data_IF_624692070267
#
_entry.id   IF_624692070267
#
_cell.length_a   1.000
_cell.length_b   1.000
_cell.length_c   1.000
_cell.angle_alpha   90.00
_cell.angle_beta   90.00
_cell.angle_gamma   90.00
#
_symmetry.space_group_name_H-M   'P 1'
#
loop_
_entity.id
_entity.type
_entity.pdbx_description
1 polymer ?
#
# COMPACT_ATOMS: atom_id res chain seq x y z
N UNK A 1 -8.80 -4.74 10.01
CA UNK A 1 -8.22 -3.77 9.60
C UNK A 1 -7.70 -3.38 11.17
N UNK A 2 -6.18 -3.90 11.40
CA UNK A 2 -5.60 -3.31 12.86
C UNK A 2 -5.40 -2.13 12.50
N UNK A 3 -6.12 -0.81 13.31
CA UNK A 3 -5.68 0.69 13.25
C UNK A 3 -4.94 0.77 14.72
N UNK A 4 -4.20 1.21 14.19
CA UNK A 4 -2.74 1.74 15.14
C UNK A 4 -1.71 2.78 14.93
N UNK A 5 -2.11 3.86 14.18
CA UNK A 5 -1.48 4.87 14.20
C UNK A 5 -2.90 6.19 14.78
N UNK A 6 -2.70 6.30 16.50
CA UNK A 6 -3.73 7.14 17.19
C UNK A 6 -2.44 7.77 18.09
N UNK A 7 -2.32 8.90 17.49
CA UNK A 7 -1.96 10.23 18.62
C UNK A 7 -3.10 10.89 18.61
N UNK A 8 -3.83 11.55 19.36
CA UNK A 8 -5.01 12.54 19.57
C UNK A 8 -5.62 13.01 18.75
N UNK A 9 -5.86 12.98 17.32
CA UNK A 9 -6.98 13.48 16.00
C UNK A 9 -7.14 12.45 15.43
N UNK A 10 -6.80 11.10 15.35
CA UNK A 10 -7.33 10.36 14.23
C UNK A 10 -6.32 9.08 13.80
N UNK A 11 -6.27 8.58 12.58
CA UNK A 11 -5.43 8.23 12.21
C UNK A 11 -4.20 8.67 11.34
N UNK A 12 -2.99 8.39 11.55
CA UNK A 12 -2.22 9.47 10.81
C UNK A 12 -1.31 9.02 9.56
N UNK A 13 -1.28 7.67 9.45
CA UNK A 13 -0.60 6.66 8.32
C UNK A 13 -1.49 5.18 8.57
N UNK A 14 -1.22 4.58 7.53
CA UNK A 14 -1.67 3.23 7.55
C UNK A 14 -0.96 2.48 6.40
N UNK A 15 -0.45 0.93 6.45
CA UNK A 15 0.09 0.01 5.48
C UNK A 15 -1.06 -0.67 5.00
N UNK A 16 -1.16 -0.53 4.00
CA UNK A 16 -2.12 -1.44 3.08
C UNK A 16 -1.59 -2.44 2.44
N UNK A 17 -1.89 -3.88 2.34
CA UNK A 17 -1.34 -4.84 1.59
C UNK A 17 -1.63 -4.81 0.42
N UNK A 18 -2.82 -4.00 0.12
CA UNK A 18 -3.39 -4.43 -1.45
C UNK A 18 -2.55 -3.59 -2.30
N UNK A 19 -2.55 -2.20 -1.73
CA UNK A 19 -2.27 -0.73 -2.53
C UNK A 19 -1.07 -0.60 -2.07
N UNK A 20 -0.64 0.62 -1.32
CA UNK A 20 0.69 1.10 -0.57
C UNK A 20 0.49 1.59 0.71
N UNK A 21 1.50 2.25 1.03
CA UNK A 21 1.23 3.14 2.08
C UNK A 21 0.53 4.35 2.36
N UNK A 22 -0.54 5.02 2.85
CA UNK A 22 -1.66 5.60 2.82
C UNK A 22 -0.91 6.55 4.37
N UNK A 23 -1.04 7.98 3.70
CA UNK A 23 -0.36 9.07 4.52
C UNK A 23 -1.87 10.17 4.65
N UNK A 24 -1.91 10.70 6.46
CA UNK A 24 -3.16 11.07 6.58
C UNK A 24 -2.84 12.67 5.95
N UNK A 25 -3.56 13.17 4.38
CA UNK A 25 -3.66 14.44 4.92
C UNK A 25 -3.36 15.78 5.33
N UNK A 26 -4.29 15.41 6.53
CA UNK A 26 -3.70 16.48 7.30
C UNK A 26 -2.67 16.65 8.61
N UNK A 27 -1.89 16.08 8.34
CA UNK A 27 -0.56 15.60 9.01
C UNK A 27 0.43 16.97 8.35
N UNK A 28 1.60 17.65 9.38
CA UNK A 28 2.37 18.60 8.69
C UNK A 28 3.12 17.25 8.49
N UNK A 29 4.16 18.55 7.73
CA UNK A 29 5.54 17.99 6.73
C UNK A 29 6.66 17.43 7.95
N UNK A 30 6.60 17.45 9.35
CA UNK A 30 7.66 16.98 10.09
C UNK A 30 6.92 15.58 10.42
N UNK A 31 5.67 15.46 10.84
CA UNK A 31 4.81 14.38 11.11
C UNK A 31 5.33 13.53 9.79
N UNK A 32 4.80 13.96 8.63
CA UNK A 32 4.61 13.09 7.21
C UNK A 32 5.90 12.23 7.26
N UNK A 33 7.28 13.10 7.48
CA UNK A 33 8.38 11.80 7.31
C UNK A 33 8.66 10.68 8.20
N UNK A 34 8.63 11.07 9.56
CA UNK A 34 8.56 10.14 10.56
C UNK A 34 7.42 8.81 9.91
N UNK A 35 6.03 9.07 9.74
CA UNK A 35 4.79 8.26 9.28
C UNK A 35 5.53 7.14 7.89
N UNK A 36 5.95 7.91 7.34
CA UNK A 36 6.30 7.47 5.90
C UNK A 36 7.52 6.49 6.23
N UNK A 37 8.89 6.81 7.12
CA UNK A 37 9.58 5.51 7.94
C UNK A 37 8.64 4.75 8.31
N UNK A 38 7.86 4.77 9.24
CA UNK A 38 7.08 3.93 10.00
C UNK A 38 6.28 3.03 9.33
N UNK A 39 5.67 3.66 8.39
CA UNK A 39 4.83 2.53 7.20
C UNK A 39 5.84 1.82 6.55
N UNK A 40 7.01 2.47 6.02
CA UNK A 40 8.07 1.42 5.18
C UNK A 40 8.85 0.52 5.43
N UNK A 41 8.88 0.71 7.16
CA UNK A 41 9.14 -1.01 7.91
C UNK A 41 8.26 -1.72 7.57
N UNK A 42 7.20 -1.68 8.11
CA UNK A 42 5.81 -2.58 7.14
C UNK A 42 6.06 -2.91 5.98
N UNK A 43 6.28 -1.99 4.62
CA UNK A 43 6.55 -2.17 3.69
C UNK A 43 7.71 -3.48 3.67
N UNK A 44 8.65 -3.25 4.50
CA UNK A 44 9.74 -4.03 4.03
C UNK A 44 9.89 -5.32 4.75
N UNK A 45 9.00 -5.31 5.92
CA UNK A 45 8.87 -6.93 6.88
C UNK A 45 7.66 -7.66 5.97
N UNK A 46 6.83 -6.93 5.35
CA UNK A 46 5.67 -7.36 4.42
C UNK A 46 6.72 -8.16 3.13
N UNK A 47 7.55 -7.60 2.83
CA UNK A 47 7.51 -7.89 1.20
C UNK A 47 9.01 -8.59 1.40
N UNK A 48 9.92 -8.82 2.25
CA UNK A 48 10.92 -9.50 2.85
C UNK A 48 10.74 -10.46 3.09
N UNK A 49 9.53 -10.81 3.71
CA UNK A 49 9.70 -12.10 4.33
C UNK A 49 8.66 -13.25 4.04
N UNK A 50 8.49 -14.59 4.29
CA UNK A 50 7.68 -15.14 3.99
C UNK A 50 6.38 -14.97 4.16
N UNK A 51 6.01 -15.17 5.65
CA UNK A 51 4.80 -14.40 6.55
C UNK A 51 4.08 -13.36 5.92
N UNK A 52 5.09 -12.41 5.91
CA UNK A 52 4.70 -11.11 4.98
C UNK A 52 4.11 -11.01 3.38
N UNK A 53 4.56 -11.89 2.41
CA UNK A 53 4.26 -11.85 1.46
C UNK A 53 3.37 -12.71 1.32
N UNK A 54 2.76 -13.52 2.10
CA UNK A 54 1.44 -14.76 2.57
C UNK A 54 0.23 -13.37 2.43
N UNK A 55 1.09 -12.99 3.07
CA UNK A 55 -0.23 -11.92 4.08
C UNK A 55 -0.53 -10.84 3.09
N UNK A 56 0.10 -10.65 1.92
CA UNK A 56 -0.02 -9.60 0.53
C UNK A 56 -0.51 -11.03 0.04
N UNK A 57 -0.03 -11.95 0.11
CA UNK A 57 -1.35 -12.67 -1.09
C UNK A 57 -2.56 -13.54 -0.54
N UNK A 58 -2.51 -13.28 0.78
CA UNK A 58 -3.86 -13.94 1.04
C UNK A 58 -4.47 -12.58 1.12
N UNK A 59 -4.45 -11.73 1.28
CA UNK A 59 -5.40 -9.89 0.94
C UNK A 59 -5.84 -10.15 -0.28
N UNK A 60 -5.51 -9.92 -1.10
CA UNK A 60 -5.45 -10.21 -2.37
C UNK A 60 -6.77 -10.88 -3.03
N UNK A 61 -6.14 -12.33 -2.23
CA UNK A 61 -7.02 -13.49 -2.99
C UNK A 61 -8.17 -13.57 -1.68
N UNK A 62 -8.70 -13.34 -0.83
CA UNK A 62 -9.63 -13.29 0.32
C UNK A 62 -10.90 -11.93 -0.07
N UNK A 63 -10.58 -11.44 -0.85
CA UNK A 63 -11.69 -10.12 -1.76
C UNK A 63 -11.78 -11.24 -2.72
N UNK A 64 -11.67 -12.47 -3.69
CA UNK A 64 -12.28 -13.18 -4.29
C UNK A 64 -12.98 -14.64 -3.58
N UNK A 65 -12.09 -15.29 -2.73
CA UNK A 65 -12.49 -16.52 -1.85
C UNK A 65 -11.84 -16.44 -0.04
N UNK A 66 -13.13 -15.75 0.26
CA UNK A 66 -13.01 -15.42 1.83
C UNK A 66 -13.27 -16.42 2.50
N UNK A 67 -12.80 -17.51 2.04
CA UNK A 67 -13.49 -19.38 2.82
C UNK A 67 -12.13 -18.88 4.19
N UNK A 68 -10.77 -18.62 4.22
CA UNK A 68 -9.69 -18.52 4.50
C UNK A 68 -10.04 -16.91 4.97
N UNK A 69 -10.23 -16.04 5.29
CA UNK A 69 -10.48 -15.35 6.15
C UNK A 69 -10.02 -15.20 7.54
N UNK A 70 -10.12 -16.06 8.07
CA UNK A 70 -10.01 -16.37 9.56
C UNK A 70 -8.18 -16.41 9.71
N UNK A 71 -7.94 -17.03 9.12
CA UNK A 71 -6.50 -17.59 8.52
C UNK A 71 -5.48 -16.66 8.22
N UNK A 72 -5.96 -15.65 7.50
CA UNK A 72 -5.24 -14.39 7.49
C UNK A 72 -5.05 -13.29 8.38
N UNK A 73 -6.42 -13.86 8.99
CA UNK A 73 -7.30 -12.69 10.60
C UNK A 73 -5.80 -12.77 11.21
N UNK A 74 -5.63 -14.42 11.65
CA UNK A 74 -4.74 -15.06 12.65
C UNK A 74 -3.45 -14.87 12.51
N UNK A 75 -3.11 -15.01 11.11
CA UNK A 75 -1.35 -14.85 10.91
C UNK A 75 -1.46 -13.43 10.79
N UNK A 76 -2.20 -12.40 10.55
CA UNK A 76 -1.80 -10.91 10.85
C UNK A 76 -1.65 -10.58 12.58
N UNK A 77 -2.98 -11.31 13.25
CA UNK A 77 -2.49 -10.91 14.53
C UNK A 77 -0.96 -11.41 15.10
N UNK A 78 -0.87 -12.39 14.75
CA UNK A 78 0.38 -13.43 15.12
C UNK A 78 1.78 -12.61 14.94
N UNK A 79 1.86 -11.58 14.03
CA UNK A 79 2.43 -10.79 13.61
C UNK A 79 2.57 -9.15 13.92
N UNK A 80 1.53 -8.86 14.28
CA UNK A 80 1.38 -7.47 14.19
C UNK A 80 2.39 -6.55 15.40
N UNK A 81 2.16 -7.18 16.58
CA UNK A 81 2.97 -6.70 17.61
C UNK A 81 4.64 -6.43 17.04
N UNK A 82 5.32 -7.68 16.13
CA UNK A 82 6.50 -7.44 15.98
C UNK A 82 6.82 -6.21 15.38
N UNK A 83 5.60 -6.46 14.47
CA UNK A 83 6.14 -5.32 13.17
C UNK A 83 6.36 -3.91 13.57
N UNK A 84 5.16 -3.34 14.57
CA UNK A 84 5.00 -2.23 15.35
C UNK A 84 5.90 -2.23 15.92
N UNK A 85 6.47 -3.00 16.84
CA UNK A 85 7.59 -3.16 17.60
C UNK A 85 8.83 -2.55 16.47
N UNK A 86 8.70 -2.77 15.26
CA UNK A 86 10.24 -3.15 14.65
C UNK A 86 9.97 -1.50 14.41
N UNK A 87 8.64 -1.59 13.38
CA UNK A 87 8.57 0.07 12.83
C UNK A 87 8.72 1.45 14.00
N UNK A 88 8.47 1.50 15.13
CA UNK A 88 8.24 2.26 16.16
C UNK A 88 9.93 2.67 16.47
N UNK A 89 10.41 1.35 16.69
CA UNK A 89 12.16 2.11 17.19
C UNK A 89 12.64 2.00 15.88
N UNK A 90 12.42 1.45 15.13
CA UNK A 90 13.65 2.21 13.53
C UNK A 90 12.96 3.88 13.40
N UNK A 91 11.91 4.02 13.85
CA UNK A 91 11.44 5.53 13.47
C UNK A 91 11.98 6.55 14.20
N UNK A 92 11.94 5.84 15.79
CA UNK A 92 12.81 6.93 16.85
C UNK A 92 14.03 6.75 16.77
N UNK A 93 14.69 5.85 16.01
CA UNK A 93 16.22 5.47 16.00
C UNK A 93 16.66 6.04 14.61
N UNK A 94 15.32 6.65 13.69
CA UNK A 94 16.17 7.37 12.75
C UNK A 94 15.72 8.89 13.11
N UNK A 95 15.16 9.46 14.14
CA UNK A 95 15.37 10.38 14.49
C UNK A 95 16.43 10.64 15.29
N UNK A 96 17.39 9.69 15.88
CA UNK A 96 18.80 9.92 16.50
C UNK A 96 19.80 10.03 15.44
N UNK A 97 19.27 9.29 13.99
CA UNK A 97 20.50 9.27 13.07
C UNK A 97 20.53 10.79 12.45
N UNK A 98 19.27 11.42 12.65
CA UNK A 98 19.28 12.24 11.52
C UNK A 98 19.12 13.55 12.23
N UNK A 99 18.75 13.60 13.50
CA UNK A 99 18.47 14.73 14.01
C UNK A 99 19.50 15.21 15.31
N UNK A 100 20.12 13.68 15.72
CA UNK A 100 20.86 14.22 16.62
C UNK A 100 20.60 13.80 18.23
N UNK A 101 21.02 13.98 19.07
CA UNK A 101 20.18 13.03 20.55
C UNK A 101 19.47 13.75 21.16
N UNK A 102 19.70 15.51 20.98
CA UNK A 102 18.94 16.15 21.90
C UNK A 102 17.26 15.92 21.40
N UNK A 103 17.19 16.46 20.04
CA UNK A 103 15.69 15.73 19.32
C UNK A 103 15.19 14.67 19.68
N UNK A 104 15.96 13.24 19.38
CA UNK A 104 14.95 12.42 19.98
C UNK A 104 15.00 12.11 21.57
N UNK A 105 15.76 12.41 22.45
CA UNK A 105 15.28 12.56 24.06
C UNK A 105 14.24 12.84 23.92
N UNK A 106 13.62 14.55 23.40
CA UNK A 106 12.82 14.96 23.14
C UNK A 106 11.73 14.48 22.61
N UNK A 107 11.41 13.69 21.70
CA UNK A 107 10.86 12.62 21.20
C UNK A 107 10.00 11.77 21.83
N UNK A 108 11.77 11.27 22.95
CA UNK A 108 10.75 9.81 23.79
C UNK A 108 9.74 10.75 24.57
N UNK A 109 10.19 12.21 25.38
CA UNK A 109 9.26 12.54 26.39
C UNK A 109 7.93 12.16 25.58
N UNK A 110 8.08 13.15 24.48
CA UNK A 110 6.76 12.94 23.62
C UNK A 110 5.51 12.38 24.06
N UNK A 111 6.75 10.57 23.68
CA UNK A 111 6.02 9.37 23.51
C UNK A 111 5.22 8.87 24.42
N UNK A 112 5.92 9.57 25.54
CA UNK A 112 5.25 9.24 27.08
C UNK A 112 4.06 9.31 27.58
N UNK A 113 3.27 10.20 26.08
CA UNK A 113 2.13 10.41 26.76
C UNK A 113 1.25 9.80 26.13
N UNK A 114 1.97 8.45 24.93
CA UNK A 114 1.15 8.00 24.41
C UNK A 114 1.56 6.40 25.22
N UNK A 115 1.05 5.56 26.08
CA UNK A 115 0.83 4.44 26.38
C UNK A 115 1.08 3.27 25.39
N UNK A 116 -0.09 3.05 24.56
CA UNK A 116 0.27 2.16 23.47
C UNK A 116 1.58 2.22 22.53
N UNK A 117 1.87 3.58 22.37
CA UNK A 117 2.97 3.67 21.31
C UNK A 117 4.46 3.84 22.33
N UNK A 118 4.41 3.56 23.14
CA UNK A 118 5.43 3.62 24.35
C UNK A 118 5.81 2.25 24.37
N UNK A 119 5.18 1.44 24.58
CA UNK A 119 4.96 -0.09 25.00
C UNK A 119 5.65 -0.71 23.93
N UNK A 120 5.66 -0.19 22.63
CA UNK A 120 6.42 -0.73 21.54
C UNK A 120 7.72 -0.22 21.09
N UNK A 121 7.99 0.73 21.85
CA UNK A 121 9.50 1.63 21.92
C UNK A 121 10.21 0.65 23.43
N UNK A 122 9.48 0.39 24.38
CA UNK A 122 9.74 0.13 25.55
C UNK A 122 10.27 -1.16 25.40
N UNK A 123 9.48 -2.04 24.26
CA UNK A 123 9.98 -4.01 24.15
C UNK A 123 11.35 -3.26 23.65
N UNK A 124 12.30 -2.83 23.20
CA UNK A 124 13.41 -2.86 22.88
C UNK A 124 14.56 -2.22 23.47
N UNK A 125 13.86 -2.28 25.10
CA UNK A 125 15.01 -0.65 25.68
C UNK A 125 16.38 -1.51 25.80
N UNK A 126 16.65 -2.83 25.74
CA UNK A 126 18.22 -2.72 25.68
C UNK A 126 18.76 -2.71 24.85
N UNK A 127 18.28 -2.14 23.58
CA UNK A 127 19.04 -1.26 22.67
C UNK A 127 19.00 -0.14 22.92
N UNK A 128 17.57 0.73 22.76
CA UNK A 128 17.40 1.80 23.12
C UNK A 128 18.58 3.05 24.31
N UNK A 129 18.62 2.03 25.35
CA UNK A 129 19.63 2.23 26.50
C UNK A 129 21.08 2.78 25.84
N UNK A 130 21.37 2.01 25.19
CA UNK A 130 23.19 1.63 24.79
C UNK A 130 23.01 2.38 23.43
N UNK A 131 22.03 2.85 22.35
CA UNK A 131 22.21 3.65 21.30
C UNK A 131 22.31 5.41 21.78
N UNK A 132 23.67 6.32 21.41
CA UNK A 132 24.32 7.30 22.16
C UNK A 132 24.07 8.23 20.66
N UNK A 133 25.06 7.95 19.49
CA UNK A 133 25.34 8.25 18.17
C UNK A 133 24.13 8.19 16.94
N UNK A 134 24.42 9.60 16.36
CA UNK A 134 24.06 8.45 14.63
C UNK A 134 24.43 7.40 13.90
N UNK A 135 25.60 7.18 14.34
CA UNK A 135 26.57 5.81 14.17
C UNK A 135 25.89 4.63 14.73
N UNK A 136 25.53 4.39 15.74
CA UNK A 136 24.87 3.82 16.61
C UNK A 136 23.09 3.15 16.53
N UNK A 137 22.56 4.40 15.97
CA UNK A 137 21.54 4.62 15.49
C UNK A 137 21.00 3.74 14.14
N UNK A 138 22.51 4.03 13.56
CA UNK A 138 22.26 3.60 11.91
C UNK A 138 22.17 1.80 12.15
N UNK A 139 23.38 1.34 12.90
CA UNK A 139 23.81 0.14 12.65
C UNK A 139 22.35 -0.80 13.19
N UNK A 140 21.72 0.13 14.74
CA UNK A 140 20.61 -0.54 15.44
C UNK A 140 19.62 -0.81 14.71
N UNK A 141 19.17 0.05 13.70
CA UNK A 141 18.15 -0.19 12.25
C UNK A 141 18.38 -0.66 11.60
N UNK A 142 19.48 -1.54 11.13
CA UNK A 142 19.72 -2.66 10.35
C UNK A 142 20.04 -3.88 10.76
N UNK A 143 20.19 -4.06 12.09
CA UNK A 143 20.41 -5.00 12.47
C UNK A 143 18.68 -5.31 13.27
N UNK A 144 17.77 -4.46 13.55
CA UNK A 144 16.21 -4.35 14.17
C UNK A 144 15.83 -5.03 12.90
N UNK A 145 15.97 -4.00 12.10
CA UNK A 145 15.54 -4.60 10.54
C UNK A 145 15.48 -6.46 10.16
N UNK A 146 17.17 -6.43 9.91
CA UNK A 146 17.13 -7.58 10.05
C UNK A 146 16.70 -8.93 10.36
N UNK A 147 16.22 -8.87 12.12
CA UNK A 147 16.11 -9.42 12.79
C UNK A 147 14.70 -9.72 13.00
N UNK A 148 13.84 -8.48 12.66
CA UNK A 148 12.35 -8.31 12.08
C UNK A 148 11.72 -9.58 10.84
N UNK A 149 12.70 -9.22 10.03
CA UNK A 149 12.58 -9.94 8.45
C UNK A 149 12.94 -11.50 8.81
N UNK A 150 13.65 -11.58 9.67
CA UNK A 150 14.10 -13.24 10.27
C UNK A 150 13.19 -13.81 11.03
N UNK A 151 12.17 -13.20 11.81
CA UNK A 151 11.60 -13.71 12.64
C UNK A 151 10.31 -14.06 11.72
N UNK A 152 9.81 -13.26 10.83
CA UNK A 152 8.63 -13.36 9.66
C UNK A 152 9.60 -14.90 8.91
N UNK A 153 10.44 -14.66 8.71
CA UNK A 153 10.99 -15.90 7.30
C UNK A 153 11.13 -17.23 7.78
N UNK A 154 9.66 -17.80 7.81
CA UNK A 154 9.05 -19.12 8.20
C UNK A 154 9.41 -19.99 7.12
N UNK A 155 9.74 -21.50 6.75
CA UNK A 155 9.99 -22.30 6.17
C UNK A 155 8.04 -22.65 5.72
N UNK A 156 7.59 -22.15 4.99
CA UNK A 156 5.81 -22.37 4.51
C UNK A 156 6.20 -24.13 4.14
N UNK A 157 6.97 -24.64 3.76
CA UNK A 157 6.59 -26.34 3.15
C UNK A 157 6.67 -26.76 4.30
N UNK A 158 7.16 -26.57 5.49
CA UNK A 158 7.24 -27.76 6.46
C UNK A 158 6.17 -27.00 7.45
N UNK A 159 5.40 -25.64 7.50
CA UNK A 159 4.45 -25.30 8.17
C UNK A 159 3.06 -25.24 7.72
N UNK A 160 1.91 -26.45 8.83
CA UNK A 160 1.08 -26.85 7.85
C UNK A 160 -0.55 -25.97 7.58
N UNK A 161 0.20 -24.96 7.51
CA UNK A 161 -1.06 -23.80 7.17
C UNK A 161 -2.12 -24.06 6.52
N UNK A 162 -2.19 -25.35 5.49
CA UNK A 162 -3.37 -25.85 4.26
C UNK A 162 -4.18 -27.27 5.33
N UNK A 163 -3.61 -27.67 6.26
CA UNK A 163 -4.09 -28.34 7.31
C UNK A 163 -4.78 -28.18 8.07
N UNK A 164 -5.05 -26.70 8.99
CA UNK A 164 -5.91 -26.46 10.07
C UNK A 164 -7.46 -26.24 9.51
N UNK A 165 -8.24 -26.82 10.00
CA UNK A 165 -9.58 -26.62 9.48
C UNK A 165 -10.40 -25.38 10.26
N UNK A 166 -9.92 -24.40 11.19
CA UNK A 166 -10.55 -23.56 11.59
C UNK A 166 -9.39 -22.90 12.81
N UNK A 167 -9.74 -21.88 13.50
CA UNK A 167 -8.88 -20.69 13.94
C UNK A 167 -8.53 -21.45 15.30
N UNK A 168 -9.30 -22.33 16.09
CA UNK A 168 -8.94 -23.30 16.94
C UNK A 168 -7.97 -24.50 16.95
N UNK A 169 -8.04 -24.73 15.94
CA UNK A 169 -6.72 -25.88 15.66
C UNK A 169 -5.44 -25.20 15.36
N UNK A 170 -5.49 -24.18 14.52
CA UNK A 170 -4.16 -23.01 14.31
C UNK A 170 -3.73 -22.29 15.53
N UNK A 171 -4.55 -21.58 16.42
CA UNK A 171 -4.22 -21.31 17.59
C UNK A 171 -3.82 -22.40 19.01
N UNK A 172 -4.35 -23.82 19.14
CA UNK A 172 -3.89 -24.83 19.61
C UNK A 172 -2.94 -25.10 18.96
N UNK A 173 -1.79 -25.44 17.60
CA UNK A 173 -0.88 -25.44 17.10
C UNK A 173 0.12 -24.16 17.83
N UNK A 174 -0.04 -23.58 17.87
CA UNK A 174 0.63 -21.71 18.27
C UNK A 174 1.08 -21.70 19.62
N UNK A 175 -0.29 -22.73 20.11
CA UNK A 175 0.13 -22.19 21.76
C UNK A 175 1.10 -23.66 22.26
N UNK A 176 1.43 -24.31 21.47
CA UNK A 176 2.76 -25.94 22.04
C UNK A 176 3.62 -25.08 22.09
N UNK A 177 4.43 -25.14 23.17
CA UNK A 177 5.90 -24.60 23.56
C UNK A 177 7.20 -24.45 21.85
N UNK A 178 7.03 -25.75 21.11
CA UNK A 178 7.89 -25.70 20.46
C UNK A 178 7.65 -24.94 19.06
N UNK A 179 6.29 -25.29 19.00
CA UNK A 179 5.46 -24.52 17.57
C UNK A 179 5.64 -23.13 17.73
N UNK A 180 5.48 -22.76 18.75
CA UNK A 180 5.39 -21.32 19.24
C UNK A 180 6.36 -21.23 18.89
N UNK A 181 7.91 -21.00 19.33
CA UNK A 181 9.20 -21.16 19.16
C UNK A 181 9.33 -20.67 17.86
N UNK A 182 8.56 -22.09 17.25
CA UNK A 182 9.71 -22.09 15.44
C UNK A 182 8.62 -21.05 14.55
N UNK A 183 6.96 -20.93 14.93
CA UNK A 183 6.17 -20.83 13.79
C UNK A 183 5.79 -19.43 14.18
N UNK A 184 5.75 -18.80 15.60
CA UNK A 184 4.82 -17.63 15.85
C UNK A 184 5.85 -16.37 15.55
N UNK A 185 5.76 -15.70 14.83
CA UNK A 185 6.99 -14.68 14.52
C UNK A 185 7.32 -13.54 16.57
N UNK A 186 6.16 -13.33 16.92
CA UNK A 186 6.43 -12.53 18.07
C UNK A 186 7.33 -13.70 18.99
N UNK A 187 7.48 -14.42 18.90
CA UNK A 187 8.12 -15.45 20.00
C UNK A 187 9.77 -15.11 19.75
N UNK A 188 9.45 -15.93 18.09
CA UNK A 188 11.43 -15.90 17.54
C UNK A 188 11.69 -14.68 17.77
N UNK A 189 11.16 -13.51 17.56
CA UNK A 189 11.58 -12.23 17.43
C UNK A 189 12.56 -11.98 18.90
N UNK A 190 11.83 -12.26 20.06
CA UNK A 190 11.64 -11.88 21.75
C UNK A 190 13.53 -13.07 21.60
N UNK A 191 13.07 -14.71 20.46
CA UNK A 191 14.34 -14.91 20.84
C UNK A 191 16.11 -14.57 20.41
N UNK A 192 16.02 -13.97 19.26
CA UNK A 192 16.52 -13.02 18.39
C UNK A 192 17.30 -12.03 19.39
N UNK A 193 16.26 -11.30 19.55
CA UNK A 193 16.70 -10.32 19.94
C UNK A 193 17.47 -10.23 21.57
N UNK A 194 17.24 -11.30 22.16
CA UNK A 194 17.69 -11.57 23.24
C UNK A 194 19.21 -12.50 22.84
N UNK A 195 19.03 -13.28 22.17
CA UNK A 195 20.77 -13.87 21.11
C UNK A 195 21.87 -12.99 21.19
N UNK A 196 21.28 -11.89 20.08
CA UNK A 196 21.98 -10.56 19.28
C UNK A 196 22.05 -9.50 20.62
N UNK A 197 21.21 -9.38 21.47
CA UNK A 197 21.43 -8.32 22.36
C UNK A 197 21.91 -8.38 23.79
N UNK A 198 22.05 -9.60 24.43
CA UNK A 198 22.45 -9.81 25.66
C UNK A 198 23.60 -10.27 25.98
N UNK A 199 24.81 -10.13 26.25
CA UNK A 199 25.85 -10.24 26.74
C UNK A 199 25.94 -11.79 27.55
N UNK A 200 25.00 -12.03 28.17
CA UNK A 200 24.96 -13.60 29.03
C UNK A 200 23.90 -14.71 28.50
N UNK A 201 24.05 -14.94 27.36
CA UNK A 201 22.86 -15.45 26.60
C UNK A 201 23.25 -17.10 26.99
N UNK A 202 22.51 -18.01 28.04
CA UNK A 202 22.53 -19.07 28.91
C UNK A 202 22.38 -20.20 27.69
N UNK A 203 22.80 -21.22 27.93
CA UNK A 203 23.30 -22.48 27.28
C UNK A 203 21.58 -23.04 26.62
N UNK A 204 20.21 -23.21 27.59
CA UNK A 204 19.31 -23.55 27.77
C UNK A 204 18.68 -21.81 26.39
N UNK A 205 18.84 -21.39 25.66
CA UNK A 205 18.47 -20.00 25.16
C UNK A 205 18.82 -20.70 23.85
N UNK A 206 20.33 -20.97 23.68
CA UNK A 206 20.66 -21.45 21.83
C UNK A 206 20.01 -22.41 21.63
N UNK A 207 19.35 -23.14 22.21
CA UNK A 207 18.29 -24.54 21.44
C UNK A 207 16.77 -23.87 20.86
N UNK A 208 16.56 -22.83 21.84
CA UNK A 208 15.68 -21.99 21.25
C UNK A 208 15.67 -20.80 19.71
N UNK A 209 17.39 -20.62 19.41
CA UNK A 209 17.17 -20.27 18.33
C UNK A 209 17.96 -21.65 17.51
N UNK A 210 18.11 -22.92 17.79
CA UNK A 210 18.02 -23.89 17.09
C UNK A 210 16.52 -24.01 16.42
N UNK A 211 16.06 -23.85 17.01
CA UNK A 211 14.38 -23.74 16.66
C UNK A 211 14.05 -23.69 15.56
N UNK A 212 14.40 -21.82 15.92
CA UNK A 212 14.41 -20.97 14.64
C UNK A 212 14.82 -21.16 13.57
N UNK A 213 16.05 -21.24 13.46
CA UNK A 213 16.90 -21.91 12.29
C UNK A 213 16.21 -22.71 11.95
N UNK A 214 16.32 -24.04 12.14
CA UNK A 214 15.72 -24.96 11.84
C UNK A 214 14.60 -24.97 10.97
N UNK A 215 13.61 -23.46 11.11
CA UNK A 215 12.07 -23.39 10.87
C UNK A 215 12.40 -22.49 9.96
N UNK A 216 13.66 -21.66 9.87
CA UNK A 216 13.91 -20.10 8.74
C UNK A 216 13.74 -20.56 7.35
N UNK A 217 13.05 -19.97 6.44
CA UNK A 217 13.54 -20.47 5.28
C UNK A 217 14.72 -19.88 4.30
N UNK A 218 16.00 -20.63 3.71
CA UNK A 218 17.00 -20.05 3.53
C UNK A 218 17.28 -19.39 2.09
N UNK A 219 16.34 -19.70 1.37
CA UNK A 219 15.95 -19.39 0.06
C UNK A 219 15.37 -18.37 -0.69
N UNK A 220 16.34 -17.28 -1.75
CA UNK A 220 16.11 -16.15 -1.98
C UNK A 220 14.42 -16.40 -2.65
N UNK A 221 14.09 -17.69 -3.05
CA UNK A 221 12.74 -17.83 -3.92
C UNK A 221 11.59 -17.59 -3.14
N UNK A 222 11.09 -16.42 -2.15
CA UNK A 222 9.80 -16.31 -1.09
C UNK A 222 8.74 -16.54 -2.16
N UNK A 223 8.96 -15.95 -3.54
CA UNK A 223 8.14 -15.79 -4.47
C UNK A 223 7.16 -16.85 -4.46
N UNK A 224 7.71 -18.02 -5.06
CA UNK A 224 7.23 -19.09 -5.47
C UNK A 224 6.79 -20.28 -4.15
N UNK A 225 7.80 -19.92 -3.26
CA UNK A 225 6.84 -20.85 -2.02
C UNK A 225 5.79 -20.43 -1.48
N UNK A 226 5.57 -18.89 -1.49
CA UNK A 226 4.49 -18.22 -1.38
C UNK A 226 3.22 -18.56 -2.31
N UNK A 227 3.29 -18.68 -3.59
CA UNK A 227 2.54 -18.85 -4.40
C UNK A 227 2.14 -20.79 -3.88
N UNK A 228 2.91 -21.51 -4.21
CA UNK A 228 2.65 -22.80 -3.79
C UNK A 228 1.81 -23.30 -2.27
N UNK A 229 2.28 -22.28 -1.47
CA UNK A 229 1.21 -22.42 -0.27
C UNK A 229 -0.16 -21.82 -0.52
N UNK A 230 -0.24 -20.94 -1.05
CA UNK A 230 -1.63 -20.26 -1.70
C UNK A 230 -2.36 -21.35 -2.56
N UNK A 231 -1.56 -21.77 -3.54
CA UNK A 231 -2.20 -23.02 -4.00
C UNK A 231 -2.24 -24.52 -3.24
N UNK A 232 -2.08 -24.77 -1.93
CA UNK A 232 -2.35 -25.74 -0.90
C UNK A 232 -3.47 -25.17 -0.09
N UNK A 233 -3.33 -23.87 0.42
CA UNK A 233 -4.61 -23.60 0.84
C UNK A 233 -5.86 -23.52 0.51
N UNK A 234 -5.88 -22.68 -0.28
CA UNK A 234 -7.11 -22.35 -1.57
C UNK A 234 -7.25 -23.36 -2.50
N UNK A 235 -6.76 -25.03 -2.10
CA UNK A 235 -6.73 -26.14 -3.42
C UNK A 235 -8.04 -26.53 -3.77
N UNK A 236 -9.43 -26.56 -2.58
CA UNK A 236 -10.57 -26.55 -3.08
C UNK A 236 -11.43 -25.59 -3.39
N UNK A 237 -10.81 -23.95 -3.52
CA UNK A 237 -11.33 -22.78 -4.54
C UNK A 237 -12.04 -23.07 -5.68
N UNK A 238 -13.37 -22.86 -5.98
CA UNK A 238 -13.93 -23.22 -7.26
C UNK A 238 -13.40 -21.69 -8.30
N UNK A 239 -12.73 -21.44 -7.55
CA UNK A 239 -11.64 -20.03 -8.11
C UNK A 239 -10.37 -19.60 -8.22
N UNK A 240 -9.95 -21.12 -7.50
CA UNK A 240 -8.07 -21.27 -7.60
C UNK A 240 -7.06 -21.02 -9.10
N UNK A 241 -7.93 -20.82 -10.11
CA UNK A 241 -7.21 -20.57 -11.48
C UNK A 241 -6.82 -18.95 -11.63
N UNK A 242 -7.99 -18.26 -10.79
CA UNK A 242 -8.20 -17.45 -10.60
C UNK A 242 -7.14 -16.29 -9.56
N UNK A 243 -7.48 -16.98 -8.62
CA UNK A 243 -6.11 -16.69 -7.57
C UNK A 243 -4.71 -16.75 -7.83
N UNK A 244 -4.65 -18.14 -8.27
CA UNK A 244 -3.26 -18.32 -8.65
C UNK A 244 -2.41 -16.81 -9.59
N UNK A 245 -3.33 -16.45 -11.18
CA UNK A 245 -3.80 -15.53 -11.67
C UNK A 245 -3.07 -13.89 -11.55
N UNK A 246 -3.93 -13.75 -10.04
CA UNK A 246 -3.87 -12.79 -9.12
C UNK A 246 -2.55 -12.64 -8.71
N UNK A 247 -2.13 -14.29 -7.59
CA UNK A 247 -1.01 -13.39 -7.02
C UNK A 247 0.15 -13.67 -7.72
N UNK A 248 0.21 -13.94 -9.12
CA UNK A 248 1.38 -13.95 -10.65
C UNK A 248 1.68 -12.41 -10.63
N UNK A 249 0.94 -11.50 -10.37
CA UNK A 249 1.38 -10.28 -10.38
C UNK A 249 1.88 -9.62 -8.98
N UNK A 250 2.47 -10.26 -8.05
CA UNK A 250 2.57 -10.10 -6.83
C UNK A 250 4.44 -10.70 -7.15
N UNK A 251 5.41 -9.70 -7.16
CA UNK A 251 6.79 -9.55 -7.23
C UNK A 251 7.23 -9.22 -5.62
N UNK A 252 7.81 -9.99 -5.42
CA UNK A 252 8.59 -9.58 -3.88
C UNK A 252 10.26 -8.46 -4.38
N UNK A 253 10.37 -8.60 -5.60
CA UNK A 253 11.44 -7.28 -6.41
C UNK A 253 11.80 -6.52 -6.51
N UNK A 254 10.32 -5.90 -6.55
CA UNK A 254 9.77 -4.25 -7.08
C UNK A 254 10.25 -3.54 -5.64
N UNK A 255 11.01 -4.17 -5.37
CA UNK A 255 11.10 -2.94 -3.34
C UNK A 255 12.05 -2.33 -3.69
N UNK A 256 11.92 -1.05 -3.77
CA UNK A 256 12.94 -0.17 -3.06
C UNK A 256 13.41 -0.39 -1.82
N UNK A 257 14.64 -0.63 -1.87
CA UNK A 257 15.78 -0.47 -0.88
C UNK A 257 15.68 0.96 -0.28
N UNK A 258 15.63 0.87 0.74
CA UNK A 258 15.75 2.30 1.97
C UNK A 258 17.33 2.61 1.23
N UNK A 259 17.44 3.61 0.50
CA UNK A 259 18.67 4.36 0.94
C UNK A 259 17.66 5.75 1.61
N UNK A 260 17.99 5.71 3.13
CA UNK A 260 17.72 6.71 4.03
C UNK A 260 17.06 8.30 3.21
N UNK A 261 17.53 8.75 2.06
CA UNK A 261 17.46 9.90 1.69
C UNK A 261 16.57 10.53 0.96
N UNK A 262 15.74 9.63 0.00
CA UNK A 262 14.84 10.02 -1.49
C UNK A 262 13.64 9.06 -1.99
N UNK A 263 14.25 7.68 -1.77
CA UNK A 263 13.08 6.81 -2.63
C UNK A 263 11.93 6.12 -1.70
N UNK A 264 12.06 6.31 -0.04
CA UNK A 264 10.60 5.79 0.26
C UNK A 264 9.54 6.71 0.40
N UNK A 265 9.67 8.06 0.19
CA UNK A 265 8.72 8.98 -0.21
C UNK A 265 8.15 8.84 -1.75
N UNK A 266 8.46 8.03 -2.58
CA UNK A 266 7.97 7.66 -3.43
C UNK A 266 6.65 6.41 -3.55
N UNK A 267 6.69 5.71 -2.50
CA UNK A 267 6.05 4.76 -1.69
C UNK A 267 4.85 5.22 -1.12
N UNK A 268 4.79 6.59 -1.03
CA UNK A 268 3.42 7.27 -0.08
C UNK A 268 2.53 7.79 -1.25
N UNK A 269 0.89 7.50 -0.39
CA UNK A 269 -0.09 7.59 -1.32
C UNK A 269 -0.96 8.46 -0.05
N UNK A 270 -1.10 10.23 -0.45
CA UNK A 270 -2.10 11.14 0.45
C UNK A 270 -3.44 10.60 0.50
N UNK A 271 -4.12 10.26 1.58
CA UNK A 271 -5.44 9.87 1.80
C UNK A 271 -6.25 10.97 2.87
N UNK A 272 -7.44 10.67 3.29
CA UNK A 272 -8.10 11.26 4.23
C UNK A 272 -8.57 10.03 4.86
N UNK A 273 -7.51 9.68 6.19
CA UNK A 273 -8.11 8.16 6.85
C UNK A 273 -9.03 8.68 7.76
N UNK A 274 -9.16 10.10 8.19
CA UNK A 274 -10.18 10.17 9.08
C UNK A 274 -11.82 10.51 8.92
N UNK A 275 -11.47 11.07 7.25
CA UNK A 275 -13.25 11.82 6.72
C UNK A 275 -14.49 10.64 7.13
N UNK A 276 -15.92 11.23 7.52
CA UNK A 276 -16.81 10.40 7.97
C UNK A 276 -17.12 9.53 6.28
N UNK A 277 -17.42 8.67 6.11
CA UNK A 277 -18.03 7.77 4.94
C UNK A 277 -18.90 8.56 4.67
N UNK A 278 -18.88 8.81 2.87
CA UNK A 278 -19.65 9.34 2.19
C UNK A 278 -21.28 8.16 1.65
N UNK A 279 -22.19 8.61 1.80
CA UNK A 279 -23.05 7.76 1.53
C UNK A 279 -22.97 7.43 -0.37
N UNK A 280 -22.38 6.71 -0.69
CA UNK A 280 -22.46 5.91 -2.28
C UNK A 280 -23.36 5.27 -2.19
N UNK A 281 -24.65 5.74 -3.21
CA UNK A 281 -25.92 5.07 -3.65
C UNK A 281 -25.38 4.46 -4.82
N UNK A 282 -24.87 3.31 -4.56
CA UNK A 282 -24.91 1.86 -6.39
C UNK A 282 -25.92 1.56 -6.31
N UNK A 283 -26.28 2.16 -6.92
CA UNK A 283 -27.58 1.58 -8.20
C UNK A 283 -26.59 0.77 -9.79
N UNK A 284 -26.78 -0.75 -9.58
CA UNK A 284 -26.45 -1.15 -10.90
C UNK A 284 -27.96 -0.55 -11.93
N UNK A 285 -27.04 0.38 -12.67
CA UNK A 285 -28.13 0.92 -14.05
C UNK A 285 -27.82 0.34 -15.42
N UNK A 286 -28.93 -0.31 -16.33
CA UNK A 286 -28.68 -0.33 -17.43
C UNK A 286 -27.85 0.62 -18.36
N UNK A 287 -27.58 0.62 -19.62
CA UNK A 287 -26.73 1.37 -19.98
C UNK A 287 -27.46 2.43 -20.46
N UNK A 288 -29.09 2.32 -21.03
CA UNK A 288 -29.38 3.89 -21.69
C UNK A 288 -29.62 4.69 -20.73
N UNK A 289 -29.80 4.17 -18.77
CA UNK A 289 -29.98 5.30 -17.86
C UNK A 289 -28.35 6.25 -17.65
N UNK A 290 -27.12 5.28 -17.84
CA UNK A 290 -26.21 5.70 -17.46
C UNK A 290 -25.87 6.92 -19.06
N UNK A 291 -26.11 6.43 -19.90
CA UNK A 291 -26.00 7.50 -21.48
C UNK A 291 -27.40 8.86 -20.87
N UNK A 292 -28.03 8.69 -20.52
CA UNK A 292 -29.24 9.51 -20.16
C UNK A 292 -28.86 10.76 -19.28
N UNK A 293 -28.18 9.92 -18.27
CA UNK A 293 -27.56 10.31 -17.36
C UNK A 293 -26.69 11.70 -17.80
N UNK A 294 -25.31 11.17 -18.50
CA UNK A 294 -24.28 11.46 -18.98
C UNK A 294 -24.44 12.88 -19.88
N UNK A 295 -25.67 12.95 -20.82
CA UNK A 295 -26.48 13.66 -21.43
C UNK A 295 -26.96 14.76 -20.67
N UNK A 296 -27.31 14.54 -19.43
CA UNK A 296 -28.23 15.86 -18.92
C UNK A 296 -27.64 16.77 -18.31
N UNK A 297 -26.80 16.60 -17.76
CA UNK A 297 -25.15 17.21 -16.89
C UNK A 297 -24.29 17.15 -17.38
N UNK A 298 -23.55 18.51 -18.22
CA UNK A 298 -22.23 18.94 -18.50
C UNK A 298 -21.40 19.14 -17.28
N UNK A 299 -21.50 18.70 -16.46
CA UNK A 299 -20.48 19.01 -15.43
C UNK A 299 -20.41 17.44 -14.57
N UNK A 300 -19.97 16.78 -15.31
CA UNK A 300 -19.65 15.12 -14.86
C UNK A 300 -18.86 14.06 -15.73
N UNK A 301 -18.26 13.14 -14.88
CA UNK A 301 -17.00 12.47 -15.90
C UNK A 301 -17.65 11.19 -15.44
N UNK A 302 -16.43 10.31 -16.67
CA UNK A 302 -17.19 9.22 -16.57
C UNK A 302 -16.02 8.21 -16.33
N UNK A 303 -15.85 7.82 -15.07
CA UNK A 303 -14.77 7.08 -14.75
C UNK A 303 -14.60 5.18 -14.84
N UNK A 304 -13.18 4.91 -15.86
CA UNK A 304 -13.34 3.54 -15.63
C UNK A 304 -13.07 3.41 -14.66
N UNK A 305 -14.03 2.35 -13.56
CA UNK A 305 -13.57 1.89 -12.26
C UNK A 305 -12.85 0.57 -12.19
N UNK A 306 -11.63 0.28 -11.20
CA UNK A 306 -11.30 -1.38 -11.02
C UNK A 306 -11.31 -1.39 -9.45
N UNK A 307 -12.40 -1.57 -8.86
CA UNK A 307 -12.45 -1.71 -7.31
C UNK A 307 -11.48 -2.64 -6.94
N UNK A 308 -10.71 -3.92 -7.59
CA UNK A 308 -10.47 -5.24 -7.09
C UNK A 308 -8.95 -5.76 -7.57
N UNK A 309 -7.96 -5.23 -8.00
CA UNK A 309 -6.84 -5.58 -8.78
C UNK A 309 -6.51 -6.60 -9.18
N UNK A 310 -6.75 -7.42 -10.49
CA UNK A 310 -6.70 -8.96 -10.44
C UNK A 310 -8.00 -9.38 -10.86
N UNK A 311 -9.04 -8.35 -10.91
CA UNK A 311 -10.24 -8.17 -11.60
C UNK A 311 -10.48 -7.98 -13.17
N UNK A 312 -9.10 -7.54 -13.53
CA UNK A 312 -9.21 -6.23 -14.79
C UNK A 312 -10.12 -6.48 -15.94
N UNK A 313 -10.69 -8.05 -16.12
CA UNK A 313 -11.61 -8.20 -17.32
C UNK A 313 -13.06 -8.16 -17.14
N UNK A 314 -13.51 -7.27 -15.71
CA UNK A 314 -14.63 -6.91 -15.63
C UNK A 314 -14.40 -5.27 -15.42
N UNK A 315 -14.65 -5.14 -16.31
CA UNK A 315 -14.81 -3.19 -16.42
C UNK A 315 -16.29 -2.69 -15.45
N UNK A 316 -16.37 -2.13 -14.80
CA UNK A 316 -16.76 -1.49 -14.39
C UNK A 316 -16.62 -0.18 -14.67
N UNK A 317 -17.59 0.71 -15.18
CA UNK A 317 -18.11 2.10 -15.65
C UNK A 317 -18.85 2.99 -14.27
N UNK A 318 -18.82 3.87 -13.96
CA UNK A 318 -19.50 4.71 -13.27
C UNK A 318 -19.10 6.55 -13.56
N UNK A 319 -20.70 7.13 -13.66
CA UNK A 319 -21.12 8.56 -13.40
C UNK A 319 -20.55 8.86 -12.15
N UNK A 320 -20.01 9.87 -12.33
CA UNK A 320 -19.33 11.45 -11.72
C UNK A 320 -19.85 12.17 -11.41
N UNK A 321 -21.42 12.67 -10.96
CA UNK A 321 -21.53 14.53 -11.17
C UNK A 321 -20.39 15.00 -9.91
N UNK A 322 -19.83 16.32 -10.63
CA UNK A 322 -19.01 16.76 -9.76
C UNK A 322 -19.74 17.64 -8.73
N UNK A 323 -21.07 18.07 -8.93
CA UNK A 323 -21.83 18.79 -8.19
C UNK A 323 -22.52 17.59 -7.28
N UNK A 324 -22.57 16.48 -7.28
CA UNK A 324 -23.83 15.89 -6.36
C UNK A 324 -22.43 14.87 -5.62
N UNK A 325 -23.51 13.69 -4.72
CA UNK A 325 -22.47 13.35 -3.73
C UNK A 325 -23.05 11.84 -4.19
N UNK A 326 -23.78 11.79 -5.27
CA UNK A 326 -24.75 10.07 -6.23
C UNK A 326 -23.49 9.45 -6.90
N UNK A 327 -23.00 8.55 -6.87
CA UNK A 327 -22.59 7.71 -8.21
C UNK A 327 -23.27 6.50 -8.65
N UNK A 328 -23.34 6.86 -9.75
CA UNK A 328 -23.87 5.60 -10.43
C UNK A 328 -23.42 4.78 -11.19
N UNK A 329 -23.13 3.27 -10.37
CA UNK A 329 -22.44 2.22 -11.18
C UNK A 329 -22.67 0.91 -11.81
N UNK A 330 -22.09 0.65 -13.06
CA UNK A 330 -22.62 -0.75 -13.81
C UNK A 330 -21.45 -1.25 -14.47
N UNK A 331 -21.19 -2.74 -14.34
CA UNK A 331 -20.88 -3.95 -15.28
C UNK A 331 -21.09 -4.03 -16.16
N UNK A 332 -20.44 -3.67 -17.34
CA UNK A 332 -20.16 -3.42 -18.68
C UNK A 332 -19.14 -4.30 -19.57
N UNK A 333 -19.97 -5.00 -21.01
CA UNK A 333 -18.77 -5.59 -21.43
C UNK A 333 -17.82 -4.17 -22.49
N UNK A 334 -17.05 -4.77 -23.14
CA UNK A 334 -16.33 -3.80 -23.80
C UNK A 334 -16.99 -3.60 -25.13
N UNK A 335 -17.91 -3.98 -25.44
CA UNK A 335 -18.88 -3.42 -26.88
C UNK A 335 -19.79 -2.03 -25.98
N UNK A 336 -20.29 -2.21 -24.97
CA UNK A 336 -21.61 -1.62 -24.68
C UNK A 336 -20.78 -0.11 -24.12
N UNK A 337 -19.02 -0.35 -23.30
CA UNK A 337 -18.47 0.75 -23.02
C UNK A 337 -18.05 1.47 -24.25
N UNK A 338 -17.73 0.63 -25.58
CA UNK A 338 -17.62 1.47 -26.82
C UNK A 338 -18.85 2.00 -27.51
N UNK A 339 -20.13 1.72 -27.01
CA UNK A 339 -21.40 2.32 -27.15
C UNK A 339 -21.70 3.75 -26.63
N UNK A 340 -20.87 3.52 -25.01
CA UNK A 340 -21.07 4.77 -24.46
C UNK A 340 -20.10 5.97 -25.01
N UNK A 341 -19.10 5.52 -25.31
CA UNK A 341 -17.70 6.41 -25.60
C UNK A 341 -18.49 7.24 -26.72
N UNK A 342 -19.12 6.04 -27.65
CA UNK A 342 -18.85 7.15 -29.13
C UNK A 342 -20.35 8.26 -28.42
N UNK A 343 -21.46 7.90 -28.02
CA UNK A 343 -22.26 9.15 -27.76
C UNK A 343 -22.69 9.77 -26.52
N UNK A 344 -21.42 9.94 -25.76
CA UNK A 344 -21.04 10.89 -24.74
C UNK A 344 -20.00 11.77 -25.05
N UNK A 345 -20.08 13.09 -24.67
CA UNK A 345 -18.58 14.27 -24.59
C UNK A 345 -17.98 14.25 -23.16
N UNK A 346 -18.53 13.78 -22.12
CA UNK A 346 -17.91 13.94 -20.88
C UNK A 346 -16.61 13.38 -21.09
N UNK A 347 -15.97 14.13 -19.98
CA UNK A 347 -14.31 13.96 -19.83
C UNK A 347 -14.15 12.45 -19.27
N UNK A 348 -13.59 11.88 -19.83
CA UNK A 348 -13.24 10.34 -19.37
C UNK A 348 -11.88 9.89 -18.59
N UNK A 349 -12.06 9.08 -17.13
CA UNK A 349 -11.34 8.61 -16.05
C UNK A 349 -10.74 7.28 -16.09
N UNK A 350 -9.80 7.13 -16.60
CA UNK A 350 -9.66 5.57 -16.29
C UNK A 350 -9.01 5.40 -14.94
N UNK A 351 -9.05 4.83 -13.58
CA UNK A 351 -8.78 4.63 -12.32
C UNK A 351 -7.16 3.35 -12.68
N UNK A 352 -6.51 3.55 -12.72
CA UNK A 352 -5.04 2.85 -12.29
C UNK A 352 -4.69 2.96 -13.68
N UNK A 353 -3.48 2.54 -13.99
CA UNK A 353 -2.66 2.06 -15.11
C UNK A 353 -2.85 1.11 -16.06
N UNK A 354 -3.84 -0.08 -15.08
CA UNK A 354 -3.57 -1.57 -15.73
C UNK A 354 -4.97 -1.33 -16.84
N UNK A 355 -5.98 -0.42 -16.02
CA UNK A 355 -7.56 -0.44 -17.10
C UNK A 355 -6.89 0.37 -18.27
N UNK A 356 -5.54 1.17 -18.10
CA UNK A 356 -5.68 1.97 -19.96
C UNK A 356 -4.98 1.09 -20.61
N UNK A 357 -3.74 0.22 -20.10
CA UNK A 357 -3.33 -0.45 -20.77
C UNK A 357 -4.43 -1.39 -21.64
N UNK A 358 -5.31 -2.38 -20.74
CA UNK A 358 -6.34 -3.05 -21.39
C UNK A 358 -7.27 -2.72 -22.18
N UNK A 359 -7.96 -1.74 -21.60
CA UNK A 359 -8.90 -1.39 -22.64
C UNK A 359 -8.80 0.10 -23.00
N UNK A 360 -8.29 1.21 -22.36
CA UNK A 360 -7.66 2.53 -22.72
C UNK A 360 -7.62 2.33 -24.14
N UNK A 361 -6.03 1.81 -24.51
CA UNK A 361 -5.64 1.72 -25.69
C UNK A 361 -6.52 1.75 -27.04
N UNK A 362 -7.59 0.09 -26.74
CA UNK A 362 -8.62 -0.25 -27.59
C UNK A 362 -9.67 0.78 -27.98
N UNK A 363 -10.24 1.51 -26.62
CA UNK A 363 -11.34 2.61 -27.32
C UNK A 363 -10.83 3.58 -27.63
N UNK A 364 -9.36 4.47 -27.48
CA UNK A 364 -9.17 5.59 -27.62
C UNK A 364 -9.11 5.73 -29.13
N UNK A 365 -9.18 5.14 -30.08
CA UNK A 365 -9.90 5.45 -30.93
C UNK A 365 -11.00 5.68 -31.77
N UNK A 366 -11.90 5.67 -30.55
CA UNK A 366 -12.99 6.58 -30.68
C UNK A 366 -13.24 8.01 -29.20
N UNK A 367 -12.73 8.34 -29.06
CA UNK A 367 -12.15 9.79 -28.57
C UNK A 367 -11.75 10.71 -29.70
N UNK A 368 -12.69 11.17 -30.49
CA UNK A 368 -13.06 12.18 -30.98
C UNK A 368 -11.35 13.56 -30.72
N UNK A 369 -10.57 13.47 -30.52
CA UNK A 369 -9.67 14.07 -30.09
C UNK A 369 -9.92 15.02 -28.60
N UNK A 370 -10.70 13.94 -27.95
CA UNK A 370 -10.98 14.13 -26.70
C UNK A 370 -9.67 14.03 -25.39
N UNK A 371 -9.63 14.60 -24.67
CA UNK A 371 -8.85 14.51 -23.63
C UNK A 371 -9.17 13.41 -22.61
N UNK A 372 -8.10 12.46 -22.76
CA UNK A 372 -7.97 11.38 -21.51
C UNK A 372 -6.98 11.14 -20.68
N UNK A 373 -8.01 11.15 -19.26
CA UNK A 373 -7.16 11.02 -17.80
C UNK A 373 -7.31 10.01 -16.95
N UNK A 374 -6.14 9.86 -16.80
CA UNK A 374 -5.05 8.35 -15.67
C UNK A 374 -5.12 9.12 -14.61
N UNK A 375 -5.95 8.42 -13.55
CA UNK A 375 -6.16 8.80 -12.46
C UNK A 375 -5.38 7.62 -11.34
N UNK A 376 -4.21 7.71 -10.84
CA UNK A 376 -3.31 6.97 -10.47
C UNK A 376 -3.92 6.95 -8.75
N UNK A 377 -4.06 5.61 -8.63
CA UNK A 377 -4.40 5.59 -6.66
C UNK A 377 -4.01 5.18 -6.22
N UNK A 378 -2.36 4.71 -6.44
CA UNK A 378 -1.12 4.16 -5.81
C UNK A 378 -0.42 5.12 -5.62
N UNK A 379 1.14 4.58 -4.86
CA UNK A 379 1.81 5.64 -4.98
C UNK A 379 2.59 5.57 -6.19
N UNK A 380 3.36 6.76 -6.21
CA UNK A 380 4.26 7.24 -7.55
C UNK A 380 5.23 5.81 -7.77
N UNK A 381 6.03 5.79 -6.77
CA UNK A 381 7.17 4.47 -6.83
C UNK A 381 6.50 3.67 -7.85
N UNK A 382 5.32 2.73 -7.27
CA UNK A 382 4.84 1.79 -7.46
C UNK A 382 4.21 1.97 -9.31
N UNK A 383 4.09 2.97 -9.78
CA UNK A 383 3.80 3.79 -10.99
C UNK A 383 4.88 4.15 -11.73
N UNK A 384 5.82 4.42 -11.25
CA UNK A 384 6.94 5.07 -12.38
C UNK A 384 7.51 4.01 -13.33
N UNK A 385 7.66 2.62 -13.62
CA UNK A 385 7.54 1.80 -14.67
C UNK A 385 6.58 1.69 -15.93
N UNK A 386 5.57 2.35 -15.39
CA UNK A 386 3.97 2.90 -16.66
C UNK A 386 4.55 4.01 -17.01
N UNK A 387 4.83 4.91 -16.05
CA UNK A 387 5.04 6.57 -16.56
C UNK A 387 6.44 6.94 -17.37
N UNK A 388 7.35 5.78 -16.94
CA UNK A 388 8.47 5.91 -17.84
C UNK A 388 8.25 5.78 -19.12
N UNK A 389 7.16 4.52 -19.40
CA UNK A 389 6.87 3.64 -20.75
C UNK A 389 6.06 4.83 -21.53
N UNK A 390 4.95 5.06 -20.34
CA UNK A 390 4.04 5.90 -21.62
C UNK A 390 4.21 7.04 -22.27
N UNK A 391 4.86 7.95 -20.67
CA UNK A 391 4.73 9.30 -21.04
C UNK A 391 6.44 9.96 -21.08
N UNK A 392 7.46 8.74 -21.80
CA UNK A 392 8.35 9.26 -22.14
C UNK A 392 8.43 10.52 -23.88
N UNK A 393 8.92 11.51 -23.47
CA UNK A 393 8.98 12.52 -24.31
C UNK A 393 7.95 13.33 -24.09
N UNK A 394 7.47 13.21 -23.05
CA UNK A 394 6.13 13.94 -22.42
C UNK A 394 6.56 15.37 -21.49
N UNK A 395 5.94 15.58 -21.24
CA UNK A 395 5.88 17.12 -19.94
C UNK A 395 5.20 16.71 -18.63
N UNK A 396 5.76 17.15 -17.61
CA UNK A 396 5.00 16.93 -16.24
C UNK A 396 5.24 18.69 -15.93
N UNK A 397 4.02 19.12 -15.00
CA UNK A 397 3.61 20.32 -14.33
C UNK A 397 3.31 19.39 -12.55
N UNK A 398 3.22 20.58 -11.55
CA UNK A 398 2.90 20.29 -10.31
C UNK A 398 1.94 21.29 -9.85
N UNK A 399 0.77 21.07 -9.87
CA UNK A 399 -0.10 21.36 -9.12
C UNK A 399 -0.07 21.73 -7.52
N UNK A 400 0.64 22.48 -6.75
CA UNK A 400 0.60 23.16 -5.36
C UNK A 400 -0.79 23.68 -5.35
N UNK A 401 -1.65 24.02 -3.83
CA UNK A 401 -2.23 24.57 -2.97
C UNK A 401 -3.42 23.70 -2.58
N UNK A 402 -3.16 22.41 -2.28
CA UNK A 402 -3.64 21.66 -1.77
C UNK A 402 -3.60 21.23 -0.31
N UNK A 403 -4.02 20.04 0.37
CA UNK A 403 -3.59 19.27 1.39
C UNK A 403 -2.84 18.32 0.59
N UNK A 404 -2.52 18.10 -0.27
CA UNK A 404 -1.34 17.45 -1.19
C UNK A 404 -0.69 18.04 -2.26
N UNK A 405 -0.25 17.32 -3.10
CA UNK A 405 0.32 17.72 -4.00
C UNK A 405 -0.33 17.05 -5.41
N UNK A 406 -0.65 17.37 -6.55
CA UNK A 406 -0.77 16.95 -8.03
C UNK A 406 0.28 16.98 -9.02
N UNK A 407 0.76 15.89 -8.83
CA UNK A 407 1.68 15.77 -9.84
C UNK A 407 1.24 15.35 -11.78
N UNK A 408 1.05 16.30 -12.73
CA UNK A 408 0.79 15.79 -13.63
C UNK A 408 1.53 15.47 -15.04
N UNK A 409 1.45 14.63 -15.58
CA UNK A 409 2.22 14.21 -16.65
C UNK A 409 0.95 14.14 -18.19
N UNK A 410 2.03 15.12 -19.23
CA UNK A 410 0.96 14.90 -20.21
C UNK A 410 2.00 14.50 -21.23
N UNK A 411 0.89 13.59 -21.98
CA UNK A 411 1.68 13.46 -23.66
C UNK A 411 0.69 13.89 -24.45
N UNK A 412 0.33 14.12 -25.66
CA UNK A 412 -0.36 14.60 -26.73
C UNK A 412 -2.03 15.07 -26.11
N UNK A 413 -2.64 13.93 -26.23
CA UNK A 413 -4.73 14.07 -25.43
C UNK A 413 -4.63 12.79 -24.26
N UNK A 414 -3.25 12.85 -23.70
CA UNK A 414 -3.14 11.75 -22.30
C UNK A 414 -2.55 12.92 -21.19
N UNK A 415 -3.54 12.70 -20.06
CA UNK A 415 -2.96 13.73 -19.37
C UNK A 415 -3.20 12.09 -17.76
N UNK A 416 -2.15 12.17 -17.04
CA UNK A 416 -2.32 11.46 -16.04
C UNK A 416 -2.08 11.93 -14.72
N UNK A 417 -2.98 12.05 -13.72
CA UNK A 417 -3.21 12.51 -12.22
C UNK A 417 -2.30 11.38 -10.79
N UNK A 418 -1.37 12.29 -10.61
CA UNK A 418 -0.85 11.52 -9.41
C UNK A 418 -0.56 12.26 -8.18
N UNK A 419 -1.46 11.78 -7.91
CA UNK A 419 -1.06 12.22 -5.71
C UNK A 419 -0.35 12.17 -5.48
N UNK A 420 0.70 12.91 -4.47
CA UNK A 420 1.93 13.35 -3.67
C UNK A 420 1.41 13.60 -2.51
N UNK A 421 2.09 12.91 -1.56
CA UNK A 421 2.08 13.73 -0.40
C UNK A 421 2.80 15.39 0.00
N UNK A 422 2.19 15.91 0.77
CA UNK A 422 2.63 17.26 0.13
C UNK A 422 4.23 17.66 1.09
N UNK A 423 4.80 18.29 0.26
CA UNK A 423 6.32 18.97 0.60
C UNK A 423 7.16 17.67 0.68
N UNK A 424 6.95 16.22 0.58
CA UNK A 424 7.31 15.10 0.78
C UNK A 424 8.54 15.16 -0.31
N UNK A 425 8.08 15.35 -1.69
CA UNK A 425 9.16 15.60 -2.74
C UNK A 425 9.95 17.31 -3.04
N UNK A 426 10.96 17.05 -2.36
CA UNK A 426 11.20 18.45 -2.24
C UNK A 426 11.84 18.93 -4.23
N UNK A 427 12.39 18.27 -5.05
CA UNK A 427 12.20 18.06 -6.35
C UNK A 427 11.60 16.77 -7.32
N UNK A 428 10.75 16.92 -8.16
CA UNK A 428 10.12 16.40 -8.99
C UNK A 428 11.41 15.75 -10.05
N UNK A 429 12.63 16.55 -10.08
CA UNK A 429 13.47 16.55 -11.60
C UNK A 429 14.08 15.53 -11.50
N UNK A 430 14.24 15.32 -10.35
CA UNK A 430 15.06 14.06 -9.89
C UNK A 430 14.29 12.23 -10.19
N UNK A 431 13.28 12.31 -10.75
CA UNK A 431 12.24 11.60 -11.16
C UNK A 431 12.21 11.21 -12.15
N UNK A 432 12.65 12.39 -12.87
CA UNK A 432 12.54 12.54 -14.77
C UNK A 432 13.66 12.87 -15.27
N UNK A 433 15.25 12.12 -14.98
CA UNK A 433 16.22 12.50 -15.09
C UNK A 433 16.02 12.30 -16.50
N UNK A 434 17.30 13.57 -17.31
CA UNK A 434 17.90 13.71 -18.50
C UNK A 434 17.27 12.45 -19.72
N UNK A 435 17.88 11.14 -19.15
CA UNK A 435 17.40 9.62 -19.83
C UNK A 435 16.13 9.96 -20.37
N UNK A 436 15.00 10.29 -19.58
CA UNK A 436 13.15 9.67 -19.64
C UNK A 436 12.77 10.54 -20.62
N UNK A 437 13.55 12.12 -21.14
CA UNK A 437 13.22 13.05 -21.43
C UNK A 437 11.65 13.35 -21.34
N UNK A 438 11.15 13.68 -19.73
CA UNK A 438 10.06 14.25 -19.51
C UNK A 438 10.36 15.48 -18.84
N UNK A 439 9.76 16.50 -19.68
CA UNK A 439 10.42 18.08 -19.25
C UNK A 439 9.31 18.76 -18.19
N UNK A 440 9.96 19.73 -17.40
CA UNK A 440 9.12 20.21 -16.75
C UNK A 440 8.63 21.68 -17.49
N UNK A 441 6.82 21.83 -17.08
CA UNK A 441 6.57 22.88 -17.85
C UNK A 441 5.78 23.84 -16.42
N UNK A 442 5.79 24.74 -16.50
CA UNK A 442 4.89 26.06 -16.15
C UNK A 442 3.53 25.41 -15.59
N UNK A 443 2.95 25.58 -15.17
CA UNK A 443 1.32 25.44 -15.07
C UNK A 443 0.83 26.83 -15.90
N UNK A 444 1.11 27.99 -15.87
CA UNK A 444 0.53 28.79 -16.30
C UNK A 444 0.89 28.91 -17.96
N UNK A 445 1.64 27.76 -18.42
CA UNK A 445 1.98 28.29 -19.70
C UNK A 445 0.78 27.20 -20.57
N UNK A 446 0.04 26.72 -19.72
CA UNK A 446 -0.89 25.21 -20.05
C UNK A 446 -2.27 25.95 -20.35
N UNK A 447 -2.53 26.31 -21.37
CA UNK A 447 -3.86 26.71 -21.98
C UNK A 447 -4.73 25.46 -21.94
N UNK A 448 -4.59 24.04 -22.22
CA UNK A 448 -5.15 22.67 -22.38
C UNK A 448 -5.12 21.58 -20.88
N UNK A 449 -4.81 22.63 -20.08
CA UNK A 449 -4.99 21.88 -18.67
C UNK A 449 -6.49 22.50 -18.27
N UNK A 450 -7.58 22.17 -17.74
CA UNK A 450 -8.73 22.24 -17.07
C UNK A 450 -7.98 21.73 -16.26
N UNK A 451 -7.53 22.83 -15.44
CA UNK A 451 -7.14 23.05 -13.87
C UNK A 451 -8.04 22.51 -12.56
N UNK A 452 -9.59 22.74 -13.10
CA UNK A 452 -10.63 22.53 -11.88
C UNK A 452 -11.12 21.04 -11.67
N UNK A 453 -11.23 20.89 -13.70
CA UNK A 453 -11.71 19.00 -13.60
C UNK A 453 -10.43 18.37 -12.66
N UNK A 454 -9.39 18.98 -13.26
CA UNK A 454 -8.45 17.82 -12.83
C UNK A 454 -8.42 18.03 -11.35
N UNK A 455 -8.74 18.87 -10.13
CA UNK A 455 -8.55 18.72 -8.99
C UNK A 455 -9.61 18.12 -8.25
N UNK A 456 -10.97 18.05 -9.43
CA UNK A 456 -11.87 17.89 -9.07
C UNK A 456 -11.98 16.28 -9.19
N UNK A 457 -11.22 15.61 -9.99
CA UNK A 457 -11.09 14.38 -10.47
C UNK A 457 -10.29 13.72 -8.86
N UNK A 458 -9.29 14.43 -8.51
CA UNK A 458 -8.44 14.27 -7.44
C UNK A 458 -8.73 14.01 -6.36
N UNK A 459 -9.67 15.50 -5.79
CA UNK A 459 -10.67 15.23 -4.86
C UNK A 459 -11.46 14.06 -4.57
N UNK A 460 -12.27 13.39 -5.75
CA UNK A 460 -12.95 12.52 -5.85
C UNK A 460 -12.40 11.31 -5.28
N UNK A 461 -11.23 10.84 -5.93
CA UNK A 461 -10.36 9.82 -5.21
C UNK A 461 -10.09 9.18 -3.65
N UNK A 462 -10.18 10.42 -2.97
CA UNK A 462 -10.60 10.10 -2.22
C UNK A 462 -11.46 9.63 -1.05
N UNK A 463 -12.79 10.08 -1.87
CA UNK A 463 -14.32 9.94 -1.16
C UNK A 463 -14.54 8.12 -1.75
N UNK A 464 -13.46 7.91 -3.20
CA UNK A 464 -13.98 6.03 -2.79
C UNK A 464 -12.87 5.70 -2.57
N UNK A 465 -11.22 5.80 -1.98
CA UNK A 465 -10.90 4.77 -1.11
C UNK A 465 -11.09 4.99 0.32
N UNK A 466 -11.89 6.31 0.52
CA UNK A 466 -12.63 5.23 1.87
C UNK A 466 -13.84 4.55 2.21
N UNK A 467 -14.65 4.54 0.68
CA UNK A 467 -15.75 3.64 1.02
C UNK A 467 -15.26 2.08 0.62
N UNK A 468 -13.91 1.87 0.03
CA UNK A 468 -13.31 0.87 -0.14
C UNK A 468 -12.88 0.16 1.00
N UNK A 469 -11.91 1.28 1.70
CA UNK A 469 -11.46 0.59 2.81
C UNK A 469 -12.26 0.63 4.11
N UNK A 470 -13.37 0.87 4.17
CA UNK A 470 -14.66 0.64 4.80
C UNK A 470 -15.30 -0.39 4.95
N UNK A 471 -15.93 -0.64 3.54
CA UNK A 471 -16.68 -1.70 3.49
C UNK A 471 -16.07 -2.95 2.14
N UNK A 472 -15.78 -3.79 3.32
CA UNK A 472 -15.25 -5.21 1.86
C UNK A 472 -16.55 -5.81 1.87
N UNK A 473 -17.36 -5.12 1.17
CA UNK A 473 -18.76 -5.99 0.87
C UNK A 473 -19.21 -5.59 -0.93
N UNK A 474 -18.35 -4.83 -1.26
CA UNK A 474 -18.31 -4.51 -2.70
C UNK A 474 -18.57 -5.24 -3.28
N UNK A 475 -18.42 -6.54 -3.69
CA UNK A 475 -18.65 -8.00 -3.99
C UNK A 475 -19.69 -8.84 -3.26
#
# INVERSE_FOLDING_TARGET
>A
MNNINCLQNGLQGQYCFSNDLFINIDNTIDENKHIVIHENVHKQLSSMSTIGLLLIMMEKTRIIDGSKKWLFDNLLDSSNKLQEQVATNIEYLWILQNYGFEQYMKKIEELSKNKTYAKHFNSLDIINKNVKTADDAKQAIETILLIGILSLNINLDIFPLWEFKNEKDFQRYLSMENNNIKYNPNTRFKVLLKYFFKPNYIQADYNKVEFVNSTTYGSDEINDLCRQTIQKIYKNSQVLDRILQRILCIDSKNHIKIDIEDTSVLSAYPTDLNAKQMKIKYEFTDLDKIIALLKAENNSVLRFEHLLAGLEDISLLSYWPLNRNEIYAGMYNIEDIINIVKNVENPIVFVQSKLFEKIGKKILKYFKFRTTYILMENAIGSSLSFIYREFIGGKYTVLKDLKYDILVLIKSNVILIQLVVKDLIKDYSTIFTEDKDIKFINSMNINAIDEYLIRSISSQSFIFNQNILKDNNIF
#
